data_IF_542771514857
#
_entry.id   IF_542771514857
#
_cell.length_a   1.000
_cell.length_b   1.000
_cell.length_c   1.000
_cell.angle_alpha   90.00
_cell.angle_beta   90.00
_cell.angle_gamma   90.00
#
_symmetry.space_group_name_H-M   'P 1'
#
loop_
_entity.id
_entity.type
_entity.pdbx_description
1 polymer ?
#
# COMPACT_ATOMS: atom_id res chain seq x y z
N UNK A 1 13.26 10.93 2.81
CA UNK A 1 12.17 10.54 2.12
C UNK A 1 12.23 9.25 1.83
N UNK A 2 11.23 8.25 2.40
CA UNK A 2 11.44 6.43 2.84
C UNK A 2 10.82 6.03 0.79
N UNK A 3 10.98 6.51 -0.24
CA UNK A 3 9.96 6.39 -1.39
C UNK A 3 8.11 6.64 -1.44
N UNK A 4 7.96 6.47 -0.28
CA UNK A 4 6.83 6.23 -0.21
C UNK A 4 5.52 7.53 1.04
N UNK A 5 4.80 7.20 0.77
CA UNK A 5 4.10 8.32 1.75
C UNK A 5 2.62 7.30 2.54
N UNK A 6 2.38 7.42 3.19
CA UNK A 6 1.67 7.16 4.17
C UNK A 6 0.61 7.80 4.74
N UNK A 7 -1.01 7.48 4.37
CA UNK A 7 -2.17 8.33 4.05
C UNK A 7 -3.00 7.06 5.88
N UNK A 8 -2.97 7.38 6.53
CA UNK A 8 -4.01 6.79 7.67
C UNK A 8 -5.13 7.11 7.19
N UNK A 9 -6.11 5.71 7.69
CA UNK A 9 -7.21 6.30 7.08
C UNK A 9 -8.52 5.88 8.52
N UNK A 10 -9.31 6.44 9.38
CA UNK A 10 -10.06 6.09 10.38
C UNK A 10 -11.60 6.02 9.84
N UNK A 11 -11.85 4.49 10.28
CA UNK A 11 -13.36 3.81 10.11
C UNK A 11 -14.10 4.51 11.03
N UNK A 12 -13.64 5.04 12.54
CA UNK A 12 -13.96 5.31 13.55
C UNK A 12 -13.80 7.40 13.81
N UNK A 13 -13.02 7.67 12.77
CA UNK A 13 -12.36 9.07 12.84
C UNK A 13 -11.52 9.09 13.98
N UNK A 14 -11.17 8.40 14.89
CA UNK A 14 -9.93 8.44 15.77
C UNK A 14 -9.15 7.91 15.62
N UNK A 15 -7.37 8.72 16.30
CA UNK A 15 -6.38 8.79 15.54
C UNK A 15 -5.78 8.18 16.33
N UNK A 16 -3.77 7.79 16.38
CA UNK A 16 -3.19 7.11 16.78
C UNK A 16 -2.18 7.95 17.70
N UNK A 17 -1.36 7.62 18.56
CA UNK A 17 -0.20 8.45 18.46
C UNK A 17 0.87 8.83 17.38
N UNK A 18 1.13 7.50 17.09
CA UNK A 18 1.37 7.88 15.40
C UNK A 18 1.09 8.05 14.33
N UNK A 19 -0.60 8.32 14.25
CA UNK A 19 -1.33 8.66 13.14
C UNK A 19 -2.17 9.85 13.70
N UNK A 20 -2.07 11.14 14.19
CA UNK A 20 -2.94 11.48 15.11
C UNK A 20 -4.03 12.50 14.36
N UNK A 21 -3.65 12.56 12.66
CA UNK A 21 -4.41 13.21 12.46
C UNK A 21 -4.74 12.12 11.15
N UNK A 22 -5.96 11.28 11.00
CA UNK A 22 -6.13 10.16 10.31
C UNK A 22 -6.84 11.08 8.94
N UNK A 23 -7.37 10.42 7.70
CA UNK A 23 -8.04 10.61 6.80
C UNK A 23 -9.56 9.80 7.66
N UNK A 24 -10.66 11.00 7.29
CA UNK A 24 -12.27 10.53 7.42
C UNK A 24 -13.20 10.04 6.38
N UNK A 25 -12.84 10.85 5.84
CA UNK A 25 -14.04 10.71 4.22
C UNK A 25 -13.11 9.12 3.47
N UNK A 26 -14.21 8.36 3.71
CA UNK A 26 -14.31 7.17 3.43
C UNK A 26 -14.40 6.93 1.63
N UNK A 27 -15.26 8.36 1.19
CA UNK A 27 -15.01 7.78 -0.80
C UNK A 27 -13.96 7.92 -1.02
N UNK A 28 -12.69 8.48 -0.31
CA UNK A 28 -11.55 8.08 -0.57
C UNK A 28 -11.04 6.48 -0.89
N UNK A 29 -11.11 5.56 0.22
CA UNK A 29 -11.55 4.06 -0.14
C UNK A 29 -12.40 3.45 -1.50
N UNK A 30 -13.68 4.15 -1.09
CA UNK A 30 -14.45 3.17 -2.02
C UNK A 30 -13.54 4.15 -3.46
N UNK A 31 -13.66 5.11 -3.86
CA UNK A 31 -12.85 4.70 -5.40
C UNK A 31 -11.73 4.61 -5.81
N UNK A 32 -11.28 3.76 -4.61
CA UNK A 32 -9.74 2.92 -5.21
C UNK A 32 -10.39 1.16 -4.84
N UNK A 33 -11.63 1.37 -4.52
CA UNK A 33 -12.30 -0.41 -4.22
C UNK A 33 -11.36 -0.81 -2.99
N UNK A 34 -11.05 -0.27 -2.20
CA UNK A 34 -10.44 -0.29 -1.18
C UNK A 34 -11.13 -0.31 0.17
N UNK A 35 -12.66 -0.29 0.67
CA UNK A 35 -12.98 0.25 1.82
C UNK A 35 -13.31 -1.69 2.44
N UNK A 36 -12.44 -1.85 3.91
CA UNK A 36 -12.02 -3.13 3.96
C UNK A 36 -13.82 -3.92 4.53
N UNK A 37 -13.63 -4.90 4.84
CA UNK A 37 -14.47 -5.87 5.76
C UNK A 37 -13.59 -5.88 7.17
N UNK A 38 -12.56 -6.17 7.08
CA UNK A 38 -11.78 -6.26 8.45
C UNK A 38 -10.55 -5.24 8.44
N UNK A 39 -10.61 -5.17 9.67
CA UNK A 39 -9.50 -4.22 10.50
C UNK A 39 -8.53 -4.95 11.68
N UNK A 40 -7.41 -4.03 11.42
CA UNK A 40 -6.77 -2.81 10.14
C UNK A 40 -6.29 -3.85 8.98
N UNK A 41 -6.28 -2.82 7.66
CA UNK A 41 -6.45 -2.79 6.60
C UNK A 41 -4.84 -2.46 5.81
N UNK A 42 -4.09 -3.31 5.04
CA UNK A 42 -2.91 -1.83 4.57
C UNK A 42 -3.25 -2.36 3.25
N UNK A 43 -2.98 -1.41 2.20
CA UNK A 43 -3.15 -1.33 0.81
C UNK A 43 -1.68 -0.15 -0.14
N UNK A 44 -1.79 -0.77 -0.95
CA UNK A 44 -0.48 0.01 -1.55
C UNK A 44 -1.13 0.54 -2.91
N UNK A 45 -0.57 1.94 -2.93
CA UNK A 45 -1.58 2.55 -4.03
C UNK A 45 -0.30 2.95 -5.04
N UNK A 46 -0.41 2.63 -6.06
CA UNK A 46 0.24 3.43 -7.41
C UNK A 46 -0.86 4.49 -7.78
N UNK A 47 -0.39 5.58 -7.93
CA UNK A 47 -1.22 6.75 -8.31
C UNK A 47 -1.90 6.71 -9.75
N UNK A 48 -1.08 5.98 -10.71
CA UNK A 48 -1.37 5.62 -12.13
C UNK A 48 -2.12 4.44 -12.06
N UNK A 49 -2.72 3.32 -11.18
CA UNK A 49 -3.74 2.48 -11.10
C UNK A 49 -4.72 2.96 -10.56
N UNK A 50 -5.93 2.25 -10.91
CA UNK A 50 -7.13 3.06 -10.55
C UNK A 50 -7.98 2.31 -9.20
N UNK A 51 -6.90 1.04 -8.88
CA UNK A 51 -7.62 0.29 -7.84
C UNK A 51 -6.33 0.21 -6.66
N UNK A 52 -6.61 0.26 -5.46
CA UNK A 52 -5.56 0.00 -4.30
C UNK A 52 -5.01 -1.49 -4.25
N UNK A 53 -4.28 -1.52 -4.14
CA UNK A 53 -4.01 -3.51 -3.93
C UNK A 53 -3.65 -3.69 -2.58
N UNK A 54 -4.59 -4.84 -1.82
CA UNK A 54 -4.00 -5.32 -0.92
C UNK A 54 -2.72 -5.68 -0.59
N UNK A 55 -2.75 -5.47 0.49
CA UNK A 55 -1.26 -5.81 0.87
C UNK A 55 -1.19 -6.97 1.77
N UNK A 56 -2.25 -6.93 2.78
CA UNK A 56 -2.96 -7.30 4.26
C UNK A 56 -4.49 -7.05 4.96
N UNK A 57 -4.94 -7.49 5.83
CA UNK A 57 -5.86 -7.46 6.72
C UNK A 57 -5.43 -8.07 8.29
N UNK A 58 -5.30 -7.76 8.72
CA UNK A 58 -5.05 -7.88 10.55
C UNK A 58 -3.47 -7.65 10.81
N UNK A 59 -3.19 -8.20 11.55
CA UNK A 59 -1.74 -8.67 12.28
C UNK A 59 -0.83 -9.36 11.60
N UNK A 60 0.17 -8.23 10.93
CA UNK A 60 1.55 -8.94 10.15
C UNK A 60 2.92 -9.01 10.62
N UNK A 61 3.71 -9.95 10.62
CA UNK A 61 4.92 -10.15 10.75
C UNK A 61 6.07 -8.82 9.95
N UNK A 62 6.27 -7.93 10.17
CA UNK A 62 7.41 -7.13 9.54
C UNK A 62 7.88 -7.91 7.82
N UNK A 63 8.15 -8.84 7.85
CA UNK A 63 8.78 -9.83 7.23
C UNK A 63 8.37 -10.16 6.10
N UNK A 64 6.71 -10.80 6.39
CA UNK A 64 5.64 -10.75 5.17
C UNK A 64 5.32 -9.79 4.68
N UNK A 65 5.64 -8.68 5.29
CA UNK A 65 5.16 -7.36 4.89
C UNK A 65 5.89 -6.39 3.65
N UNK A 66 7.24 -6.97 4.37
CA UNK A 66 8.18 -6.62 3.15
C UNK A 66 8.45 -7.53 1.66
N UNK A 67 7.80 -8.70 1.99
CA UNK A 67 7.93 -9.55 1.04
C UNK A 67 6.84 -9.26 0.31
N UNK A 68 5.51 -8.79 0.90
CA UNK A 68 4.15 -8.40 -0.05
C UNK A 68 4.47 -7.22 -0.82
N UNK A 69 5.48 -6.37 0.01
CA UNK A 69 5.54 -4.62 -0.98
C UNK A 69 6.18 -5.25 -2.40
N UNK A 70 7.29 -5.86 -2.19
CA UNK A 70 8.46 -6.42 -3.29
C UNK A 70 7.75 -7.20 -4.19
N UNK A 71 6.75 -7.91 -4.20
CA UNK A 71 5.84 -8.56 -4.70
C UNK A 71 5.12 -7.72 -5.41
N UNK A 72 4.12 -6.83 -4.74
CA UNK A 72 3.75 -5.61 -5.18
C UNK A 72 3.90 -4.63 -6.47
N UNK A 73 4.94 -4.57 -6.07
CA UNK A 73 6.07 -3.86 -7.01
C UNK A 73 7.03 -4.03 -7.75
N UNK A 74 6.84 -5.39 -8.00
CA UNK A 74 7.75 -6.25 -9.05
C UNK A 74 9.38 -6.18 -8.61
N UNK A 75 10.03 -5.99 -7.28
CA UNK A 75 11.18 -6.39 -7.13
C UNK A 75 11.30 -8.13 -6.71
N UNK A 76 12.18 -8.93 -6.79
CA UNK A 76 13.00 -10.00 -6.68
C UNK A 76 13.58 -9.61 -5.25
N UNK A 77 13.21 -9.98 -4.29
CA UNK A 77 13.59 -10.42 -2.82
C UNK A 77 14.79 -11.21 -3.14
N UNK A 78 15.38 -12.23 -3.84
CA UNK A 78 16.09 -13.15 -3.41
C UNK A 78 17.43 -13.07 -4.97
N UNK A 79 16.86 -12.02 -5.84
CA UNK A 79 17.60 -11.05 -6.87
C UNK A 79 18.10 -9.57 -6.10
N UNK A 80 19.05 -9.23 -5.25
CA UNK A 80 18.46 -7.52 -4.94
C UNK A 80 18.91 -7.14 -6.05
N UNK A 81 17.99 -6.34 -6.53
CA UNK A 81 17.72 -4.93 -7.58
C UNK A 81 18.42 -5.30 -8.61
N UNK A 82 17.84 -6.06 -9.98
CA UNK A 82 17.67 -5.41 -11.20
C UNK A 82 16.09 -5.66 -11.67
N UNK A 83 15.55 -4.84 -11.63
CA UNK A 83 14.24 -4.07 -12.96
C UNK A 83 14.75 -3.31 -13.73
N UNK A 84 15.62 -3.69 -14.63
CA UNK A 84 15.92 -3.01 -15.37
C UNK A 84 15.26 -2.91 -16.74
N UNK A 85 13.58 -2.68 -16.46
CA UNK A 85 13.05 -3.05 -17.40
C UNK A 85 11.72 -2.38 -17.58
N UNK A 86 11.87 -0.79 -16.88
CA UNK A 86 11.54 -0.16 -18.26
C UNK A 86 12.00 -0.46 -19.38
N UNK A 87 11.97 -1.77 -19.93
CA UNK A 87 12.04 -1.94 -21.56
C UNK A 87 12.19 -0.29 -22.23
N UNK A 88 13.30 0.00 -23.20
CA UNK A 88 13.41 0.35 -24.09
C UNK A 88 12.18 0.49 -24.74
N UNK A 89 11.41 1.27 -25.22
CA UNK A 89 10.17 1.71 -25.90
C UNK A 89 10.26 0.32 -27.29
N UNK A 90 9.93 -0.03 -27.47
CA UNK A 90 9.61 -0.33 -28.99
C UNK A 90 10.02 -0.22 -30.00
N UNK A 91 10.89 -0.38 -30.74
CA UNK A 91 11.70 0.14 -31.96
C UNK A 91 12.82 0.75 -31.67
#
# INVERSE_FOLDING_TARGET
>A
AHGFSIISVSLDGQGTQDFPNPVKDLNLLKRRNALPEVVPALYLIDPKEPQAQALGFGIMNSKDLEERIAEAVGINLQQGTITASKLDVLD
#
